data_IF_571185056541
#
_entry.id   IF_571185056541
#
_cell.length_a   1.000
_cell.length_b   1.000
_cell.length_c   1.000
_cell.angle_alpha   90.00
_cell.angle_beta   90.00
_cell.angle_gamma   90.00
#
_symmetry.space_group_name_H-M   'P 1'
#
loop_
_entity.id
_entity.type
_entity.pdbx_description
1 polymer ?
#
# COMPACT_ATOMS: atom_id res chain seq x y z
N UNK A 1 -11.25 14.26 6.94
CA UNK A 1 -11.69 14.00 5.70
C UNK A 1 -11.03 12.94 5.42
N UNK A 2 -11.70 11.99 4.90
CA UNK A 2 -11.15 10.60 3.96
C UNK A 2 -10.13 11.12 2.79
N UNK A 3 -9.01 10.85 2.82
CA UNK A 3 -8.21 10.96 1.69
C UNK A 3 -8.99 9.46 0.34
N UNK A 4 -8.48 9.78 -0.59
CA UNK A 4 -9.16 9.16 -1.62
C UNK A 4 -7.67 8.38 -2.20
N UNK A 5 -7.59 6.96 -2.17
CA UNK A 5 -6.74 6.56 -2.74
C UNK A 5 -7.11 5.91 -4.05
N UNK A 6 -6.68 5.88 -5.44
CA UNK A 6 -6.92 5.71 -6.67
C UNK A 6 -5.59 4.86 -7.00
N UNK A 7 -6.18 3.24 -7.25
CA UNK A 7 -4.86 2.16 -7.69
C UNK A 7 -5.55 2.10 -9.11
N UNK A 8 -3.51 1.98 -10.02
CA UNK A 8 -3.91 1.66 -11.22
C UNK A 8 -2.91 0.61 -11.29
N UNK A 9 -3.49 -0.51 -11.89
CA UNK A 9 -2.02 -1.65 -12.11
C UNK A 9 -1.34 -1.24 -13.72
N UNK A 10 -0.19 -1.01 -13.51
CA UNK A 10 0.70 -1.23 -14.58
C UNK A 10 1.20 -2.36 -15.20
N UNK A 11 1.71 -3.32 -14.44
CA UNK A 11 2.12 -4.60 -15.17
C UNK A 11 2.08 -5.50 -13.82
N UNK A 12 2.16 -6.81 -13.87
CA UNK A 12 1.78 -7.81 -13.09
C UNK A 12 2.03 -7.95 -11.44
N UNK A 13 3.11 -6.83 -11.45
CA UNK A 13 3.78 -6.79 -9.82
C UNK A 13 3.83 -5.12 -9.96
N UNK A 14 3.48 -4.35 -10.43
CA UNK A 14 3.41 -2.92 -10.44
C UNK A 14 2.42 -2.11 -10.32
N UNK A 15 1.78 -1.28 -9.14
CA UNK A 15 0.99 -0.53 -8.87
C UNK A 15 1.37 1.04 -9.03
N UNK A 16 0.37 1.66 -9.43
CA UNK A 16 0.45 3.27 -9.89
C UNK A 16 -0.88 3.78 -8.32
N UNK A 17 -0.39 4.64 -7.30
CA UNK A 17 -0.89 5.03 -6.40
C UNK A 17 -1.16 6.53 -6.21
N UNK A 18 -2.20 6.98 -6.42
CA UNK A 18 -2.57 8.55 -6.27
C UNK A 18 -3.08 8.55 -5.38
N UNK A 19 -2.65 9.45 -4.06
CA UNK A 19 -3.34 9.90 -3.16
C UNK A 19 -4.12 11.20 -3.21
N UNK A 20 -5.59 11.67 -3.15
CA UNK A 20 -5.82 12.62 -2.77
C UNK A 20 -6.23 13.09 -1.62
N UNK A 21 -5.62 14.56 -1.03
CA UNK A 21 -5.43 14.88 0.09
C UNK A 21 -5.64 16.40 -0.38
N UNK A 22 -4.82 17.47 0.62
CA UNK A 22 -4.69 18.90 0.83
C UNK A 22 -3.64 18.86 -0.59
N UNK A 23 -2.76 17.85 -0.65
CA UNK A 23 -2.19 17.63 -2.00
C UNK A 23 -1.72 16.30 -2.07
N UNK A 24 -2.24 16.59 -4.05
CA UNK A 24 -2.36 15.10 -4.71
C UNK A 24 -0.99 14.41 -4.86
N UNK A 25 -0.93 13.30 -4.38
CA UNK A 25 0.66 12.59 -4.61
C UNK A 25 0.37 11.58 -5.52
N UNK A 26 1.26 10.87 -5.59
CA UNK A 26 1.50 9.16 -6.66
C UNK A 26 2.56 9.02 -6.64
N UNK A 27 2.11 7.65 -6.12
CA UNK A 27 2.94 6.59 -5.92
C UNK A 27 3.27 5.84 -6.91
N UNK A 28 4.90 4.86 -6.97
CA UNK A 28 4.44 3.52 -7.90
C UNK A 28 5.44 2.34 -6.89
N UNK A 29 4.38 1.43 -6.45
CA UNK A 29 4.67 0.10 -5.27
C UNK A 29 4.55 -1.05 -6.22
N UNK A 30 5.74 -1.35 -6.03
CA UNK A 30 6.40 -2.94 -6.20
C UNK A 30 5.66 -4.00 -5.51
N UNK A 31 4.75 -4.97 -5.95
CA UNK A 31 4.53 -6.00 -5.14
C UNK A 31 5.07 -7.50 -5.71
N UNK A 32 5.63 -8.20 -4.51
CA UNK A 32 6.52 -9.60 -5.02
C UNK A 32 5.08 -10.32 -4.70
N UNK A 33 4.69 -11.19 -5.97
CA UNK A 33 3.77 -12.11 -5.70
C UNK A 33 3.43 -12.86 -4.43
N UNK A 34 4.86 -13.02 -3.84
CA UNK A 34 5.23 -14.44 -2.96
C UNK A 34 5.02 -13.75 -1.30
N UNK A 35 5.47 -12.58 -1.90
CA UNK A 35 5.13 -11.42 -0.40
C UNK A 35 4.14 -11.41 -0.12
N UNK A 36 3.30 -10.96 -1.46
CA UNK A 36 1.78 -10.43 -1.48
C UNK A 36 0.81 -11.98 -0.81
N UNK A 37 1.71 -13.26 -1.21
CA UNK A 37 0.68 -14.30 -1.21
C UNK A 37 1.17 -14.66 0.77
N UNK A 38 2.01 -14.31 1.05
CA UNK A 38 2.82 -14.81 2.55
C UNK A 38 1.73 -13.70 3.19
N UNK A 39 1.08 -12.46 3.09
CA UNK A 39 0.79 -11.64 4.22
C UNK A 39 -0.39 -11.13 3.81
N UNK A 40 -1.08 -11.64 2.45
CA UNK A 40 -2.90 -11.44 2.02
C UNK A 40 -3.35 -12.55 1.80
N UNK A 41 -2.41 -13.60 1.50
CA UNK A 41 -2.86 -14.86 1.43
C UNK A 41 -3.84 -14.96 0.02
N UNK A 42 -5.26 -15.38 0.15
CA UNK A 42 -5.47 -15.17 -1.51
C UNK A 42 -6.13 -13.70 -1.57
N UNK A 43 -6.25 -12.56 -1.10
CA UNK A 43 -6.37 -11.53 -1.66
C UNK A 43 -5.98 -10.92 -2.67
N UNK A 44 -6.74 -10.00 -3.79
CA UNK A 44 -6.34 -9.37 -4.60
C UNK A 44 -4.90 -8.55 -4.21
N UNK A 45 -3.86 -8.65 -5.06
CA UNK A 45 -2.79 -7.56 -5.00
C UNK A 45 -3.54 -6.39 -4.82
N UNK A 46 -4.29 -5.85 -5.56
CA UNK A 46 -5.01 -4.35 -5.56
C UNK A 46 -5.63 -4.10 -4.16
N UNK A 47 -6.25 -5.04 -4.00
CA UNK A 47 -6.48 -4.89 -2.38
C UNK A 47 -5.35 -4.55 -1.14
N UNK A 48 -4.39 -5.26 -1.21
CA UNK A 48 -3.57 -5.47 -0.18
C UNK A 48 -2.75 -4.05 -0.56
N UNK A 49 -2.41 -3.58 -1.80
CA UNK A 49 -2.10 -2.25 -2.06
C UNK A 49 -2.64 -0.77 -1.43
N UNK A 50 -4.36 -1.05 -1.34
CA UNK A 50 -5.06 -0.07 -1.16
C UNK A 50 -4.87 -0.31 0.73
N UNK A 51 -5.03 -1.55 1.48
CA UNK A 51 -5.12 -1.64 2.60
C UNK A 51 -4.05 -1.11 3.05
N UNK A 52 -2.67 -1.31 2.32
CA UNK A 52 -1.03 -0.85 3.17
C UNK A 52 -1.15 0.74 2.54
N UNK A 53 -1.87 1.48 1.64
CA UNK A 53 -1.75 3.03 2.23
C UNK A 53 -2.81 2.70 3.24
N UNK A 54 -4.12 2.61 3.32
CA UNK A 54 -4.87 3.23 4.16
C UNK A 54 -4.06 2.91 5.96
N UNK A 55 -3.31 2.08 5.95
CA UNK A 55 -2.38 1.61 7.03
C UNK A 55 -1.37 2.65 6.84
N UNK A 56 -0.82 3.18 6.02
CA UNK A 56 0.61 4.40 5.83
C UNK A 56 -0.25 5.20 6.44
N UNK A 57 -1.33 6.10 5.61
CA UNK A 57 -2.15 7.17 5.77
C UNK A 57 -2.62 7.20 7.22
N UNK A 58 -2.87 6.42 7.92
CA UNK A 58 -3.26 6.23 9.15
C UNK A 58 -2.03 6.84 10.24
N UNK A 59 -0.52 6.72 9.77
CA UNK A 59 0.34 7.12 10.36
C UNK A 59 1.17 8.44 10.30
N UNK A 60 1.04 8.51 8.73
CA UNK A 60 1.99 9.76 8.16
C UNK A 60 1.24 10.71 6.63
N UNK A 61 1.21 11.47 6.76
CA UNK A 61 0.63 11.99 5.53
C UNK A 61 0.79 11.52 4.15
N UNK A 62 0.59 11.62 3.08
CA UNK A 62 0.59 10.97 1.74
C UNK A 62 2.29 12.06 1.35
N UNK A 63 2.43 12.84 1.80
CA UNK A 63 3.64 13.85 0.93
C UNK A 63 4.59 12.67 1.88
N UNK A 64 4.64 12.27 2.68
CA UNK A 64 5.56 11.48 3.57
C UNK A 64 6.41 10.51 3.42
N UNK A 65 4.93 9.20 2.69
CA UNK A 65 5.28 8.21 2.29
C UNK A 65 5.96 8.51 0.24
N UNK A 66 7.04 7.36 0.79
CA UNK A 66 8.03 7.25 -0.82
C UNK A 66 7.44 7.27 -1.99
N UNK A 67 8.29 7.90 -2.89
CA UNK A 67 7.23 7.75 -4.19
C UNK A 67 7.24 6.25 -5.30
N UNK A 68 8.43 5.74 -4.69
CA UNK A 68 8.66 4.49 -5.46
C UNK A 68 9.09 3.42 -4.09
N UNK A 69 8.86 2.42 -4.59
CA UNK A 69 9.25 1.68 -3.17
C UNK A 69 8.32 0.21 -3.29
N UNK A 70 8.68 -1.15 -3.22
CA UNK A 70 8.55 -2.42 -2.82
C UNK A 70 7.77 -2.67 -1.50
N UNK A 71 6.48 -3.15 -1.82
CA UNK A 71 5.41 -3.15 -0.05
C UNK A 71 6.61 -3.89 0.74
N UNK A 72 7.13 -4.81 0.72
CA UNK A 72 8.11 -5.11 1.99
C UNK A 72 8.83 -3.98 2.91
N UNK A 73 8.86 -2.56 2.29
CA UNK A 73 9.34 -1.50 3.26
C UNK A 73 8.97 -1.35 3.60
N UNK A 74 7.15 -1.40 4.07
CA UNK A 74 6.17 -0.32 4.77
C UNK A 74 6.76 -1.98 6.36
N UNK A 75 6.76 -2.81 6.16
CA UNK A 75 7.30 -3.20 7.20
C UNK A 75 8.28 -2.74 8.01
N UNK A 76 9.51 -2.68 7.23
CA UNK A 76 10.86 -2.32 7.21
C UNK A 76 10.85 -0.90 8.68
N UNK A 77 10.19 -0.36 7.99
CA UNK A 77 9.63 1.29 8.77
C UNK A 77 8.75 0.80 9.86
N UNK A 78 7.62 -0.10 9.86
CA UNK A 78 6.29 -0.32 10.60
C UNK A 78 6.66 -1.47 10.84
N UNK A 79 6.69 -1.83 11.64
CA UNK A 79 7.12 -3.52 12.27
C UNK A 79 6.22 -4.32 12.42
N UNK A 80 4.86 -3.32 12.73
CA UNK A 80 3.72 -3.70 12.51
C UNK A 80 2.89 -4.50 12.00
N UNK A 81 2.88 -4.02 10.77
CA UNK A 81 2.37 -3.64 9.61
C UNK A 81 1.96 -5.47 8.82
N UNK A 82 2.85 -5.93 8.84
CA UNK A 82 2.65 -7.76 8.47
C UNK A 82 1.62 -8.25 9.35
N UNK A 83 1.65 -7.70 10.78
CA UNK A 83 0.48 -8.31 11.80
C UNK A 83 -0.99 -7.55 11.78
N UNK A 84 -1.28 -6.35 11.09
CA UNK A 84 -2.24 -5.79 11.02
C UNK A 84 -2.59 -5.87 9.56
N UNK A 85 -2.09 -5.82 8.63
CA UNK A 85 -2.57 -6.17 7.31
C UNK A 85 -3.55 -6.94 6.94
N UNK A 86 -3.52 -8.36 7.38
CA UNK A 86 -4.46 -8.98 7.58
C UNK A 86 -5.84 -8.71 8.39
N UNK A 87 -5.90 -8.10 9.07
CA UNK A 87 -7.14 -7.47 9.85
C UNK A 87 -7.96 -6.55 9.01
N UNK A 88 -7.14 -5.58 8.44
CA UNK A 88 -7.27 -4.81 7.33
C UNK A 88 -8.01 -5.42 6.05
N UNK A 89 -7.67 -6.29 5.54
CA UNK A 89 -7.84 -6.85 4.54
C UNK A 89 -9.33 -7.65 4.77
N UNK A 90 -9.75 -8.07 5.81
CA UNK A 90 -11.06 -8.71 6.48
C UNK A 90 -12.22 -7.89 5.63
#
# INVERSE_FOLDING_TARGET
>A
MTQQINIRRLDNTTFEVSVEGSTTTTHVVTVNPDYARKIAGTSEAERLVRASFEFLLARESNTSILRRFELPLIGHYFPEYEQQIGSLLQ
#
